data_IF_820887157380
#
_entry.id   IF_820887157380
#
_cell.length_a   1.000
_cell.length_b   1.000
_cell.length_c   1.000
_cell.angle_alpha   90.00
_cell.angle_beta   90.00
_cell.angle_gamma   90.00
#
_symmetry.space_group_name_H-M   'P 1'
#
loop_
_entity.id
_entity.type
_entity.pdbx_description
1 polymer ?
#
# COMPACT_ATOMS: atom_id res chain seq x y z
N UNK A 1 -10.65 -18.83 28.65
CA UNK A 1 -11.14 -17.91 29.44
C UNK A 1 -10.51 -17.30 30.80
N UNK A 2 -9.32 -18.01 31.09
CA UNK A 2 -8.85 -17.58 32.45
C UNK A 2 -7.86 -17.09 32.56
N UNK A 3 -7.02 -16.65 31.70
CA UNK A 3 -5.93 -16.00 31.75
C UNK A 3 -6.22 -14.83 31.81
N UNK A 4 -7.40 -13.69 31.39
CA UNK A 4 -7.62 -12.64 31.31
C UNK A 4 -7.94 -11.72 32.52
N UNK A 5 -8.24 -13.15 33.97
CA UNK A 5 -9.36 -12.96 35.04
C UNK A 5 -8.02 -12.84 35.96
N UNK A 6 -6.69 -13.16 35.40
CA UNK A 6 -5.62 -13.24 36.80
C UNK A 6 -5.10 -11.80 36.31
N UNK A 7 -5.00 -10.78 36.87
CA UNK A 7 -3.97 -9.46 36.52
C UNK A 7 -2.60 -9.47 36.68
N UNK A 8 -1.95 -10.21 37.22
CA UNK A 8 -0.78 -10.35 37.64
C UNK A 8 -0.63 -11.24 36.28
N UNK A 9 -1.14 -12.43 35.99
CA UNK A 9 -0.73 -13.12 34.97
C UNK A 9 -0.50 -12.24 33.58
N UNK A 10 -1.84 -11.44 33.63
CA UNK A 10 -1.80 -10.60 32.49
C UNK A 10 -0.83 -9.47 32.01
N UNK A 11 -0.46 -8.83 33.30
CA UNK A 11 0.22 -8.03 33.47
C UNK A 11 1.75 -8.57 33.06
N UNK A 12 2.21 -10.00 33.53
CA UNK A 12 3.38 -10.28 33.55
C UNK A 12 3.71 -10.57 32.12
N UNK A 13 2.78 -10.98 31.29
CA UNK A 13 2.70 -11.33 30.08
C UNK A 13 2.80 -9.67 28.79
N UNK A 14 2.23 -9.13 29.18
CA UNK A 14 1.52 -7.69 28.66
C UNK A 14 3.31 -6.91 28.78
N UNK A 15 4.11 -6.69 29.86
CA UNK A 15 4.49 -5.92 30.76
C UNK A 15 5.86 -6.09 29.76
N UNK A 16 6.72 -6.95 29.33
CA UNK A 16 7.87 -6.97 28.09
C UNK A 16 7.79 -6.57 26.86
N UNK A 17 6.34 -7.18 26.18
CA UNK A 17 6.37 -6.42 24.66
C UNK A 17 6.09 -4.52 25.11
N UNK A 18 4.98 -4.36 25.78
CA UNK A 18 4.85 -2.67 26.34
C UNK A 18 5.98 -2.10 26.21
N UNK A 19 7.01 -2.79 27.64
CA UNK A 19 8.33 -2.04 27.65
C UNK A 19 9.29 -1.46 26.12
N UNK A 20 9.27 -3.23 25.73
CA UNK A 20 10.25 -3.26 24.05
C UNK A 20 9.16 -1.70 23.24
N UNK A 21 7.81 -1.92 23.28
CA UNK A 21 7.30 -0.96 22.36
C UNK A 21 7.53 0.45 22.82
N UNK A 22 7.29 0.51 24.34
CA UNK A 22 7.35 2.16 24.67
C UNK A 22 9.14 2.74 24.32
N UNK A 23 10.43 1.90 24.52
CA UNK A 23 11.52 2.04 24.14
C UNK A 23 12.22 2.28 22.25
N UNK A 24 10.98 1.19 21.87
CA UNK A 24 11.58 1.76 20.83
C UNK A 24 10.65 2.27 19.61
N UNK A 25 9.15 2.76 19.63
CA UNK A 25 8.87 3.09 18.99
C UNK A 25 8.27 4.45 20.01
N UNK A 26 7.81 4.85 21.21
CA UNK A 26 7.25 6.62 22.13
C UNK A 26 8.76 7.20 21.95
N UNK A 27 9.78 6.48 22.39
CA UNK A 27 10.58 7.16 22.88
C UNK A 27 11.52 7.55 21.51
N UNK A 28 11.62 6.99 20.28
CA UNK A 28 12.15 7.39 18.86
C UNK A 28 11.46 8.61 18.65
N UNK A 29 10.18 8.56 18.87
CA UNK A 29 8.77 9.17 18.72
C UNK A 29 8.91 10.54 19.41
N UNK A 30 9.13 10.41 20.54
CA UNK A 30 9.26 11.70 21.66
C UNK A 30 10.58 12.29 21.69
N UNK A 31 12.00 12.09 21.65
CA UNK A 31 12.79 12.57 20.59
C UNK A 31 12.76 13.14 19.32
N UNK A 32 12.13 12.84 18.52
CA UNK A 32 12.11 12.96 17.24
C UNK A 32 11.17 14.56 17.09
N UNK A 33 9.94 14.49 18.01
CA UNK A 33 9.33 15.88 18.44
C UNK A 33 10.38 16.96 18.89
N UNK A 34 11.31 16.48 20.06
CA UNK A 34 11.87 17.32 20.69
C UNK A 34 13.34 17.69 19.69
N UNK A 35 13.40 16.78 19.13
CA UNK A 35 14.51 17.25 17.89
C UNK A 35 13.94 18.33 16.78
N UNK A 36 12.98 18.20 16.43
CA UNK A 36 11.91 19.56 16.05
C UNK A 36 12.35 20.69 15.69
N UNK A 37 12.11 21.25 17.21
CA UNK A 37 12.58 22.20 17.93
C UNK A 37 13.87 23.05 18.43
N UNK A 38 14.83 21.88 17.46
CA UNK A 38 16.11 22.26 17.76
C UNK A 38 16.83 22.28 16.66
N UNK A 39 17.99 23.26 16.41
CA UNK A 39 18.61 23.14 15.30
C UNK A 39 19.72 22.17 15.69
N UNK A 40 20.51 21.23 15.36
CA UNK A 40 21.32 19.64 15.34
C UNK A 40 21.75 19.06 14.01
N UNK A 41 22.98 19.18 14.10
CA UNK A 41 23.97 18.23 12.07
C UNK A 41 23.95 16.95 12.71
N UNK A 42 23.38 16.46 13.48
CA UNK A 42 23.95 15.16 14.15
C UNK A 42 25.03 15.10 14.83
N UNK A 43 25.93 15.91 14.79
CA UNK A 43 27.20 15.88 15.81
C UNK A 43 26.94 17.21 16.47
N UNK A 44 27.71 17.48 17.98
CA UNK A 44 28.30 18.56 18.37
C UNK A 44 26.31 19.16 19.50
N UNK A 45 26.59 19.88 19.91
CA UNK A 45 25.39 20.52 20.65
C UNK A 45 24.16 21.15 20.02
N UNK A 46 23.35 20.76 20.76
CA UNK A 46 22.00 21.01 20.03
C UNK A 46 21.59 22.42 20.80
N UNK A 47 21.19 23.14 19.73
CA UNK A 47 20.50 24.78 19.77
C UNK A 47 18.91 24.56 19.61
N UNK A 48 18.51 25.02 20.88
CA UNK A 48 17.10 25.29 20.75
C UNK A 48 16.83 26.28 20.07
N UNK A 49 15.80 26.24 18.81
CA UNK A 49 14.81 27.13 17.78
C UNK A 49 13.50 27.21 17.62
N UNK A 50 12.80 26.64 18.95
CA UNK A 50 11.91 26.98 18.66
C UNK A 50 11.07 26.30 17.32
N UNK A 51 10.24 27.23 16.85
CA UNK A 51 9.62 26.64 15.70
C UNK A 51 10.32 26.85 14.19
N UNK A 52 11.43 27.57 14.37
CA UNK A 52 12.36 27.88 13.18
C UNK A 52 12.56 26.58 12.03
N UNK A 53 12.55 25.61 12.82
CA UNK A 53 12.48 24.54 11.37
C UNK A 53 11.28 24.28 10.60
N UNK A 54 10.08 24.53 11.47
CA UNK A 54 9.09 24.36 11.05
C UNK A 54 8.53 26.04 9.75
N UNK A 55 8.89 26.96 10.33
CA UNK A 55 8.78 28.27 9.37
C UNK A 55 9.78 27.79 7.94
N UNK A 56 10.70 27.39 8.23
CA UNK A 56 11.90 26.84 6.82
C UNK A 56 11.37 26.20 6.15
N UNK A 57 10.74 24.82 6.70
CA UNK A 57 9.97 24.15 6.00
C UNK A 57 8.92 24.35 5.19
N UNK A 58 8.02 25.07 5.36
CA UNK A 58 7.04 25.98 5.26
C UNK A 58 7.15 26.82 4.19
N UNK A 59 8.67 27.47 3.76
CA UNK A 59 9.02 28.04 3.01
C UNK A 59 9.80 27.16 2.24
N UNK A 60 10.16 26.07 2.05
CA UNK A 60 10.69 25.52 1.17
C UNK A 60 10.14 24.36 0.29
N UNK A 61 10.33 25.49 -1.31
CA UNK A 61 9.50 24.47 -2.56
C UNK A 61 10.20 23.06 -2.74
N UNK A 62 11.12 22.32 -2.49
CA UNK A 62 11.35 21.44 -2.62
C UNK A 62 10.87 20.29 -1.20
N UNK A 63 10.27 21.12 -0.33
CA UNK A 63 8.95 20.10 0.74
C UNK A 63 8.14 20.16 0.05
N UNK A 64 7.35 21.04 -0.44
CA UNK A 64 5.86 21.02 -1.66
C UNK A 64 6.35 19.93 -2.12
N UNK A 65 6.95 20.29 -3.37
CA UNK A 65 7.28 19.27 -4.19
C UNK A 65 7.48 17.80 -4.04
N UNK A 66 8.37 17.31 -3.06
CA UNK A 66 7.91 16.40 -2.50
C UNK A 66 6.61 15.63 -1.66
N UNK A 67 6.27 16.65 -0.95
CA UNK A 67 4.85 16.28 -0.34
C UNK A 67 3.78 15.75 -1.60
N UNK A 68 3.49 16.57 -2.82
CA UNK A 68 2.53 16.29 -3.67
C UNK A 68 2.77 15.07 -4.58
N UNK A 69 4.54 14.81 -4.33
CA UNK A 69 4.88 13.91 -5.61
C UNK A 69 4.31 12.44 -4.21
N UNK A 70 4.48 12.25 -3.20
CA UNK A 70 4.17 11.31 -2.17
C UNK A 70 2.54 11.22 -2.70
N UNK A 71 1.59 12.17 -2.31
CA UNK A 71 0.60 12.47 -2.25
C UNK A 71 -0.30 11.49 -3.67
N UNK A 72 0.52 12.17 -4.66
CA UNK A 72 0.13 11.31 -6.34
C UNK A 72 0.65 10.11 -6.00
N UNK A 73 1.57 9.58 -5.46
CA UNK A 73 2.45 8.30 -5.54
C UNK A 73 1.32 7.27 -4.59
N UNK A 74 0.59 7.91 -3.61
CA UNK A 74 -0.46 7.60 -2.75
C UNK A 74 -1.59 7.05 -3.26
N UNK A 75 -1.92 8.23 -4.47
CA UNK A 75 -3.38 7.71 -4.93
C UNK A 75 -3.02 6.79 -5.77
N UNK A 76 -1.73 6.68 -7.16
CA UNK A 76 -2.04 5.69 -7.68
C UNK A 76 -1.58 4.40 -7.24
N UNK A 77 -0.66 4.01 -6.44
CA UNK A 77 -0.54 2.54 -6.08
C UNK A 77 -1.77 2.52 -5.21
N UNK A 78 -2.64 2.90 -3.87
CA UNK A 78 -3.64 2.95 -3.34
C UNK A 78 -4.89 2.43 -4.34
N UNK A 79 -4.78 3.29 -5.21
CA UNK A 79 -6.41 3.53 -6.45
C UNK A 79 -5.76 1.96 -7.16
N UNK A 80 -4.72 1.49 -7.88
CA UNK A 80 -4.18 0.43 -8.36
C UNK A 80 -4.41 -1.14 -7.33
N UNK A 81 -4.31 -0.82 -5.88
CA UNK A 81 -4.11 -1.99 -5.11
C UNK A 81 -5.73 -2.37 -5.06
N UNK A 82 -6.64 -0.84 -4.70
CA UNK A 82 -7.67 -1.39 -4.17
C UNK A 82 -9.03 -1.92 -4.92
N UNK A 83 -8.40 -1.03 -6.53
CA UNK A 83 -9.38 -1.40 -7.79
C UNK A 83 -9.14 -2.62 -8.40
N UNK A 84 -7.85 -3.05 -9.06
CA UNK A 84 -7.77 -4.21 -9.05
C UNK A 84 -7.68 -5.47 -8.52
N UNK A 85 -7.40 -4.69 -7.15
CA UNK A 85 -7.82 -5.93 -6.27
C UNK A 85 -9.19 -6.98 -6.07
N UNK A 86 -10.12 -5.50 -6.05
CA UNK A 86 -11.33 -6.28 -5.95
C UNK A 86 -12.16 -6.27 -7.15
N UNK A 87 -11.79 -5.95 -8.22
CA UNK A 87 -11.71 -6.42 -9.67
C UNK A 87 -11.43 -8.05 -9.65
N UNK A 88 -10.37 -8.43 -9.69
CA UNK A 88 -10.28 -9.50 -9.38
C UNK A 88 -10.93 -10.30 -8.24
N UNK A 89 -10.54 -10.29 -6.68
CA UNK A 89 -11.93 -10.30 -6.10
C UNK A 89 -13.16 -11.17 -6.61
N UNK A 90 -13.97 -9.76 -7.11
CA UNK A 90 -15.05 -10.64 -7.65
C UNK A 90 -15.29 -11.55 -8.97
N UNK A 91 -13.85 -11.67 -9.73
CA UNK A 91 -13.81 -12.59 -10.82
C UNK A 91 -13.77 -13.74 -9.91
N UNK A 92 -13.29 -13.71 -8.86
CA UNK A 92 -12.67 -15.08 -8.39
C UNK A 92 -14.20 -15.78 -7.99
N UNK A 93 -15.11 -15.17 -7.58
CA UNK A 93 -16.29 -15.47 -7.16
C UNK A 93 -17.25 -16.23 -8.08
N UNK A 94 -16.66 -15.63 -8.91
CA UNK A 94 -17.53 -16.32 -10.33
C UNK A 94 -16.81 -17.39 -10.90
N UNK A 95 -15.37 -18.09 -10.30
CA UNK A 95 -14.86 -19.08 -10.32
C UNK A 95 -15.34 -20.55 -9.55
N UNK A 96 -15.69 -21.52 -10.23
CA UNK A 96 -15.73 -22.63 -9.55
C UNK A 96 -14.20 -23.69 -9.56
N UNK A 97 -13.66 -23.54 -10.31
CA UNK A 97 -12.59 -24.25 -10.22
C UNK A 97 -11.06 -23.55 -10.19
N UNK A 98 -9.93 -24.32 -9.80
CA UNK A 98 -8.61 -23.28 -9.34
C UNK A 98 -8.22 -22.22 -9.01
N UNK A 99 -9.59 -21.36 -7.85
CA UNK A 99 -9.67 -20.43 -7.37
C UNK A 99 -8.36 -20.79 -6.21
N UNK A 100 -7.86 -21.53 -5.74
CA UNK A 100 -6.25 -22.24 -5.08
C UNK A 100 -5.20 -20.93 -5.67
N UNK A 101 -5.02 -21.79 -7.15
CA UNK A 101 -4.25 -21.26 -8.04
C UNK A 101 -3.97 -20.13 -8.13
N UNK A 102 -5.04 -19.54 -8.70
CA UNK A 102 -5.17 -18.18 -8.93
C UNK A 102 -4.74 -16.93 -8.05
N UNK A 103 -5.25 -17.45 -6.99
CA UNK A 103 -5.04 -16.55 -5.88
C UNK A 103 -3.36 -16.83 -5.17
N UNK A 104 -2.94 -17.86 -5.46
CA UNK A 104 -1.58 -18.39 -4.84
C UNK A 104 -0.44 -17.77 -6.14
N UNK A 105 -1.03 -17.75 -7.28
CA UNK A 105 -0.28 -16.79 -8.53
C UNK A 105 -0.31 -15.11 -8.55
N UNK A 106 -1.25 -14.86 -8.24
CA UNK A 106 -1.39 -13.42 -7.87
C UNK A 106 -0.70 -12.61 -6.53
N UNK A 107 -0.76 -14.00 -5.20
CA UNK A 107 -0.02 -13.39 -4.46
C UNK A 107 1.64 -13.60 -4.58
N UNK A 108 2.39 -14.30 -5.00
CA UNK A 108 3.25 -14.40 -5.65
C UNK A 108 4.13 -13.44 -5.06
N UNK A 109 4.05 -12.16 -6.50
CA UNK A 109 4.61 -10.94 -6.37
C UNK A 109 4.70 -10.32 -5.11
N UNK A 110 3.52 -10.24 -3.74
CA UNK A 110 4.25 -9.73 -2.88
C UNK A 110 5.15 -10.21 -1.66
N UNK A 111 5.61 -11.40 -1.84
CA UNK A 111 6.69 -12.24 -1.27
C UNK A 111 7.69 -12.00 -1.34
N UNK A 112 7.65 -11.42 -2.69
CA UNK A 112 9.37 -11.27 -3.60
C UNK A 112 9.93 -10.09 -3.47
N UNK A 113 11.29 -10.35 -2.55
CA UNK A 113 11.56 -9.06 -2.25
C UNK A 113 11.57 -7.75 -2.92
N UNK A 114 11.92 -6.39 -2.20
CA UNK A 114 11.57 -4.99 -2.67
C UNK A 114 12.60 -4.91 -3.86
N UNK A 115 13.85 -5.39 -3.59
CA UNK A 115 15.00 -5.38 -4.06
C UNK A 115 15.10 -5.73 -6.23
N UNK A 116 14.78 -7.21 -5.85
CA UNK A 116 14.23 -8.08 -6.85
C UNK A 116 13.01 -7.25 -7.65
N UNK A 117 11.71 -6.93 -7.26
CA UNK A 117 10.89 -6.33 -8.04
C UNK A 117 11.81 -5.15 -8.25
N UNK A 118 12.23 -3.96 -8.16
CA UNK A 118 12.68 -2.96 -8.32
C UNK A 118 13.67 -3.39 -9.33
N UNK A 119 14.71 -4.28 -9.74
CA UNK A 119 15.75 -4.69 -10.34
C UNK A 119 14.69 -5.30 -11.27
N UNK A 120 13.77 -6.10 -12.14
CA UNK A 120 12.91 -6.39 -12.52
C UNK A 120 12.13 -5.38 -13.26
N UNK A 121 11.69 -4.38 -12.92
CA UNK A 121 11.04 -3.37 -13.21
C UNK A 121 12.38 -2.33 -13.97
N UNK A 122 13.20 -2.06 -13.50
CA UNK A 122 14.55 -1.66 -13.97
C UNK A 122 14.87 -1.82 -15.39
N UNK A 123 14.95 -3.73 -15.16
CA UNK A 123 15.38 -4.16 -16.68
C UNK A 123 14.11 -3.70 -17.69
N UNK A 124 12.89 -4.06 -17.20
CA UNK A 124 11.43 -4.11 -17.87
C UNK A 124 11.46 -2.42 -18.86
N UNK A 125 11.79 -1.35 -18.05
CA UNK A 125 12.10 0.06 -18.35
C UNK A 125 13.31 0.54 -19.00
N UNK A 126 14.70 -0.25 -19.11
CA UNK A 126 15.56 -0.23 -20.10
C UNK A 126 15.69 0.83 -21.14
N UNK A 127 16.55 1.48 -21.54
CA UNK A 127 16.61 1.85 -22.81
C UNK A 127 17.50 1.29 -23.34
N UNK A 128 18.62 0.77 -22.78
CA UNK A 128 19.98 0.18 -23.01
C UNK A 128 20.83 -0.53 -22.35
N UNK A 129 20.20 -1.93 -22.87
CA UNK A 129 19.72 -2.74 -23.92
C UNK A 129 18.11 -2.19 -23.78
N UNK A 130 17.15 -2.59 -24.98
CA UNK A 130 15.99 -2.26 -25.08
C UNK A 130 15.13 -3.34 -24.00
N UNK A 131 14.81 -2.69 -22.55
CA UNK A 131 13.60 -3.45 -21.93
C UNK A 131 12.51 -4.18 -22.70
N UNK A 132 12.16 -4.98 -21.92
CA UNK A 132 10.47 -5.33 -22.20
C UNK A 132 9.42 -4.13 -22.69
N UNK A 133 9.31 -3.56 -21.54
CA UNK A 133 8.23 -2.60 -21.68
C UNK A 133 8.39 -1.79 -23.39
N UNK A 134 9.26 -1.34 -23.35
CA UNK A 134 9.63 -0.46 -24.43
C UNK A 134 10.01 -1.31 -25.79
N UNK A 135 10.31 -2.52 -25.83
CA UNK A 135 9.90 -3.63 -26.90
C UNK A 135 8.48 -3.77 -27.53
N UNK A 136 7.65 -3.92 -26.29
CA UNK A 136 6.48 -4.00 -26.66
C UNK A 136 5.93 -2.86 -27.27
N UNK A 137 6.26 -1.59 -26.78
CA UNK A 137 5.62 -0.15 -27.26
C UNK A 137 6.02 -0.46 -28.62
N UNK A 138 7.05 -0.61 -28.97
CA UNK A 138 7.59 -0.43 -30.22
C UNK A 138 7.12 -1.74 -31.56
N UNK A 139 6.76 -3.06 -31.19
CA UNK A 139 6.19 -3.83 -31.55
C UNK A 139 4.72 -3.77 -32.03
N UNK A 140 3.73 -2.85 -31.33
CA UNK A 140 2.67 -2.23 -31.64
C UNK A 140 2.18 -1.04 -31.96
N UNK A 141 3.30 -0.40 -32.71
CA UNK A 141 2.84 0.60 -33.69
C UNK A 141 3.28 1.99 -32.47
N UNK A 142 3.40 1.76 -31.03
CA UNK A 142 3.27 3.13 -30.61
C UNK A 142 4.90 3.49 -30.12
N UNK A 143 6.09 3.32 -30.97
CA UNK A 143 7.24 3.49 -30.88
C UNK A 143 7.46 4.98 -30.42
N UNK A 144 6.79 6.09 -30.20
CA UNK A 144 6.94 7.39 -30.47
C UNK A 144 6.72 7.41 -28.61
N UNK A 145 6.49 6.34 -27.92
CA UNK A 145 6.30 6.25 -26.12
C UNK A 145 7.39 5.57 -25.77
N UNK A 146 8.11 5.28 -26.34
CA UNK A 146 9.13 4.57 -26.12
C UNK A 146 10.10 5.97 -25.35
N UNK A 147 10.92 5.23 -24.21
CA UNK A 147 11.26 6.85 -23.23
C UNK A 147 12.04 5.83 -22.33
N UNK A 148 13.22 7.05 -21.69
CA UNK A 148 13.74 6.40 -20.57
C UNK A 148 12.78 6.89 -19.04
N UNK A 149 11.84 5.90 -18.83
CA UNK A 149 10.68 5.86 -18.13
C UNK A 149 11.69 6.10 -16.44
N UNK A 150 12.73 6.32 -16.12
CA UNK A 150 12.76 6.30 -14.83
C UNK A 150 13.94 7.71 -15.09
N UNK A 151 14.51 8.34 -15.85
CA UNK A 151 14.88 9.45 -16.14
C UNK A 151 14.21 10.69 -16.63
N UNK A 152 12.98 10.46 -17.02
CA UNK A 152 12.45 12.00 -17.14
C UNK A 152 11.39 12.20 -16.28
N UNK A 153 11.37 13.05 -15.79
CA UNK A 153 10.16 14.20 -14.75
C UNK A 153 8.89 13.67 -14.52
N UNK A 154 7.94 13.31 -16.21
CA UNK A 154 6.93 13.48 -15.99
C UNK A 154 6.77 11.68 -16.16
N UNK A 155 7.21 10.91 -16.55
CA UNK A 155 7.16 9.10 -16.20
C UNK A 155 7.63 8.66 -15.10
N UNK A 156 9.13 9.34 -14.21
CA UNK A 156 9.53 8.80 -13.07
C UNK A 156 8.44 8.45 -11.73
N UNK A 157 7.64 9.07 -11.50
CA UNK A 157 6.45 8.84 -10.50
C UNK A 157 5.45 7.70 -11.18
N UNK A 158 4.96 7.84 -11.99
CA UNK A 158 3.81 6.44 -12.30
C UNK A 158 4.92 5.55 -12.20
N UNK A 159 6.11 5.21 -13.00
CA UNK A 159 6.87 4.17 -13.32
C UNK A 159 7.52 3.61 -12.48
N UNK A 160 7.86 4.35 -11.18
CA UNK A 160 8.23 3.87 -9.58
C UNK A 160 6.66 3.35 -8.80
N UNK A 161 5.69 4.25 -8.75
CA UNK A 161 4.43 3.49 -8.71
C UNK A 161 3.85 2.42 -8.46
N UNK A 162 3.82 2.16 -10.19
CA UNK A 162 3.21 0.54 -11.23
C UNK A 162 3.72 -0.25 -10.21
N UNK A 163 5.02 -0.49 -10.03
CA UNK A 163 5.50 -2.05 -9.50
C UNK A 163 4.96 -1.78 -7.92
N UNK A 164 4.82 -1.22 -7.08
CA UNK A 164 4.22 -1.51 -6.04
C UNK A 164 2.70 -1.26 -5.97
N UNK A 165 2.70 -0.93 -6.59
CA UNK A 165 1.29 -1.18 -6.68
C UNK A 165 0.79 -2.93 -7.15
N UNK A 166 1.13 -3.02 -8.43
CA UNK A 166 1.33 -4.12 -9.22
C UNK A 166 1.22 -5.65 -7.44
N UNK A 167 2.64 -5.10 -6.72
CA UNK A 167 3.36 -6.06 -5.99
C UNK A 167 1.97 -6.44 -4.84
N UNK A 168 1.25 -5.84 -4.39
CA UNK A 168 0.76 -5.58 -3.51
C UNK A 168 -1.04 -6.47 -3.73
N UNK A 169 -1.39 -6.13 -5.30
CA UNK A 169 -2.56 -6.44 -5.73
C UNK A 169 -3.22 -7.83 -5.37
N UNK A 170 -2.39 -8.46 -5.45
CA UNK A 170 -2.57 -10.04 -4.73
C UNK A 170 -3.02 -10.17 -3.61
N UNK A 171 -2.55 -9.48 -2.65
CA UNK A 171 -2.82 -9.46 -0.94
C UNK A 171 -4.23 -8.90 -1.09
N UNK A 172 -4.92 -7.39 -1.86
CA UNK A 172 -5.93 -6.99 -1.47
C UNK A 172 -6.98 -7.80 -2.22
N UNK A 173 -6.71 -8.31 -3.45
CA UNK A 173 -7.26 -9.29 -3.56
C UNK A 173 -7.93 -10.64 -2.96
N UNK A 174 -6.73 -11.45 -2.50
CA UNK A 174 -7.46 -12.19 -1.16
C UNK A 174 -8.10 -11.99 -0.14
N UNK A 175 -7.89 -10.69 0.34
CA UNK A 175 -8.53 -9.97 1.75
C UNK A 175 -10.39 -9.33 1.01
N UNK A 176 -10.03 -9.05 0.03
CA UNK A 176 -11.27 -8.84 -0.26
C UNK A 176 -12.21 -10.02 -0.96
N UNK A 177 -11.42 -11.35 -1.80
CA UNK A 177 -11.79 -12.48 -1.51
C UNK A 177 -12.53 -13.08 -0.70
N UNK A 178 -11.84 -13.19 0.72
CA UNK A 178 -12.39 -13.50 1.57
C UNK A 178 -13.38 -12.99 2.18
N UNK A 179 -13.65 -11.48 2.32
CA UNK A 179 -14.53 -10.53 3.04
C UNK A 179 -15.70 -11.18 2.09
N UNK A 180 -16.25 -11.04 0.26
CA UNK A 180 -16.88 -11.03 -0.18
C UNK A 180 -17.45 -13.00 0.30
N UNK A 181 -17.03 -13.89 0.25
CA UNK A 181 -17.35 -15.23 0.64
C UNK A 181 -17.51 -15.11 1.72
N UNK A 182 -17.29 -14.61 3.14
CA UNK A 182 -18.03 -14.64 4.05
C UNK A 182 -19.10 -13.84 4.48
N UNK A 183 -19.56 -13.71 3.65
CA UNK A 183 -21.50 -12.71 3.31
C UNK A 183 -22.30 -13.84 3.60
N UNK A 184 -23.73 -13.84 4.69
CA UNK A 184 -23.99 -14.66 4.44
C UNK A 184 -25.14 -14.94 3.29
N UNK A 185 -25.55 -15.89 2.57
CA UNK A 185 -26.34 -16.38 1.47
C UNK A 185 -27.29 -15.55 1.51
N UNK A 186 -27.96 -15.50 2.34
CA UNK A 186 -29.67 -15.07 2.79
C UNK A 186 -29.33 -13.37 2.80
N UNK A 187 -28.39 -12.64 2.71
CA UNK A 187 -28.13 -11.47 2.39
C UNK A 187 -28.24 -11.29 1.08
N UNK A 188 -27.74 -11.66 -0.30
CA UNK A 188 -27.95 -12.21 -1.54
C UNK A 188 -29.49 -12.64 -1.85
N UNK A 189 -29.79 -13.46 -1.16
CA UNK A 189 -31.00 -13.71 -1.53
C UNK A 189 -32.54 -12.78 -0.80
N UNK A 190 -32.28 -11.72 0.12
CA UNK A 190 -33.18 -10.87 0.23
C UNK A 190 -33.02 -9.28 -0.72
N UNK A 191 -32.00 -9.16 -1.26
CA UNK A 191 -31.30 -8.07 -2.26
C UNK A 191 -32.49 -8.60 -3.54
N UNK A 192 -31.95 -10.31 -3.95
CA UNK A 192 -32.80 -10.22 -5.12
C UNK A 192 -33.87 -10.15 -5.05
N UNK A 193 -34.67 -10.78 -4.12
CA UNK A 193 -35.79 -10.19 -3.64
C UNK A 193 -36.43 -8.69 -3.67
N UNK A 194 -35.77 -7.84 -3.17
CA UNK A 194 -35.74 -6.79 -4.00
C UNK A 194 -35.44 -5.81 -5.12
N UNK A 195 -35.02 -6.77 -5.78
CA UNK A 195 -34.69 -6.75 -6.92
C UNK A 195 -33.58 -5.78 -7.59
N UNK A 196 -32.61 -5.86 -6.56
CA UNK A 196 -31.22 -5.24 -6.48
C UNK A 196 -30.32 -6.50 -7.26
N UNK A 197 -29.72 -6.11 -8.31
CA UNK A 197 -28.24 -6.24 -8.76
C UNK A 197 -27.39 -7.40 -8.13
N UNK A 198 -26.36 -8.40 -7.90
CA UNK A 198 -25.59 -8.83 -7.45
C UNK A 198 -24.35 -7.59 -6.97
N UNK A 199 -24.14 -7.12 -7.80
CA UNK A 199 -23.19 -5.71 -7.63
C UNK A 199 -23.61 -4.76 -6.50
N UNK A 200 -24.36 -4.05 -6.44
CA UNK A 200 -24.96 -3.29 -5.58
C UNK A 200 -25.06 -3.63 -3.88
N UNK A 201 -25.04 -5.00 -4.05
CA UNK A 201 -25.21 -5.72 -3.03
C UNK A 201 -23.52 -5.93 -1.94
N UNK A 202 -22.63 -6.25 -2.95
CA UNK A 202 -21.29 -6.57 -2.87
C UNK A 202 -20.57 -4.95 -2.16
N UNK A 203 -21.47 -3.79 -3.10
CA UNK A 203 -20.97 -2.55 -2.77
C UNK A 203 -21.15 -2.21 -1.12
N UNK A 204 -22.57 -2.66 -0.76
CA UNK A 204 -23.21 -1.61 0.53
C UNK A 204 -22.58 -2.68 1.43
N UNK A 205 -22.34 -3.95 1.30
CA UNK A 205 -21.73 -4.56 2.40
C UNK A 205 -19.99 -4.59 2.35
N UNK A 206 -19.36 -4.35 1.82
CA UNK A 206 -18.13 -4.03 1.15
C UNK A 206 -17.84 -2.09 2.50
N UNK A 207 -19.01 -1.71 2.22
CA UNK A 207 -18.86 -0.32 3.08
C UNK A 207 -19.18 -0.03 4.48
N UNK A 208 -20.34 -1.03 4.59
CA UNK A 208 -20.74 -0.76 5.83
C UNK A 208 -20.82 -1.69 7.04
N UNK A 209 -19.69 -2.36 7.03
CA UNK A 209 -19.87 -3.16 7.99
C UNK A 209 -18.73 -2.40 9.50
N UNK A 210 -18.56 -1.17 9.35
CA UNK A 210 -17.66 -0.17 10.22
C UNK A 210 -18.57 1.03 11.27
N UNK A 211 -20.42 0.21 11.03
CA UNK A 211 -21.33 1.19 12.02
C UNK A 211 -21.56 0.51 12.73
N UNK A 212 -21.54 -0.73 13.69
CA UNK A 212 -22.28 -1.32 14.51
C UNK A 212 -21.40 -1.82 15.90
#
# INVERSE_FOLDING_TARGET
MGVIRNKKAFLAFLLPGLLFYILAVFYPIEESIRLSFMKWGGIGKKQFVGLQNYVTMFHDEVFYKAFFNNLIYLVIVVSMQLLIGLFFAILLTYMTKHVTLVKTLYYVPCIITTVAITQLFRSMYSTEPMGLLNQILQKVGLGGMVTSWLAKVSTVLPAVSIPEGWRFTGMYMVIFYAALVSLDPSVYEAAKIDGASEMPVSYTHLTLPTIL
#
